data_IF_194260970581
#
_entry.id   IF_194260970581
#
_cell.length_a   1.000
_cell.length_b   1.000
_cell.length_c   1.000
_cell.angle_alpha   90.00
_cell.angle_beta   90.00
_cell.angle_gamma   90.00
#
_symmetry.space_group_name_H-M   'P 1'
#
loop_
_entity.id
_entity.type
_entity.pdbx_description
1 polymer ?
#
# COMPACT_ATOMS: atom_id res chain seq x y z
N UNK A 1 -49.62 -1.74 21.95
CA UNK A 1 -48.98 -1.14 21.60
C UNK A 1 -47.51 -0.37 21.49
N UNK A 2 -46.98 -0.75 22.60
CA UNK A 2 -45.78 -0.41 22.64
C UNK A 2 -44.37 -1.36 22.29
N UNK A 3 -44.69 -2.59 22.58
CA UNK A 3 -43.78 -3.63 21.70
C UNK A 3 -43.61 -3.64 20.32
N UNK A 4 -45.01 -3.12 19.26
CA UNK A 4 -44.41 -3.37 17.81
C UNK A 4 -43.42 -1.95 17.57
N UNK A 5 -44.05 -0.51 18.08
CA UNK A 5 -42.74 0.47 18.08
C UNK A 5 -41.13 -0.01 18.15
N UNK A 6 -41.09 -0.78 19.12
CA UNK A 6 -39.48 -0.87 19.73
C UNK A 6 -39.18 -1.55 18.25
N UNK A 7 -39.83 -2.60 18.05
CA UNK A 7 -39.40 -3.42 16.97
C UNK A 7 -39.31 -2.98 15.85
N UNK A 8 -39.98 -2.07 15.22
CA UNK A 8 -39.71 -1.04 14.04
C UNK A 8 -38.77 -0.40 14.17
N UNK A 9 -38.12 0.65 14.99
CA UNK A 9 -37.02 1.42 15.33
C UNK A 9 -35.73 0.18 15.41
N UNK A 10 -35.82 -0.82 16.01
CA UNK A 10 -34.37 -1.66 16.12
C UNK A 10 -34.54 -2.23 14.37
N UNK A 11 -35.23 -2.42 13.57
CA UNK A 11 -35.29 -3.26 12.44
C UNK A 11 -33.95 -1.60 11.27
N UNK A 12 -35.20 -0.89 11.61
CA UNK A 12 -34.53 0.29 11.01
C UNK A 12 -33.07 0.61 11.20
N UNK A 13 -32.41 0.91 12.27
CA UNK A 13 -31.20 1.29 13.18
C UNK A 13 -30.47 -0.52 11.94
N UNK A 14 -30.76 -1.88 12.27
CA UNK A 14 -29.65 -2.55 11.56
C UNK A 14 -29.87 -1.96 9.67
N UNK A 15 -30.83 -1.21 9.04
CA UNK A 15 -30.91 -1.68 8.05
C UNK A 15 -30.09 -0.03 7.57
N UNK A 16 -29.65 0.78 8.31
CA UNK A 16 -28.62 1.95 8.30
C UNK A 16 -27.29 1.56 8.22
N UNK A 17 -27.04 0.48 9.05
CA UNK A 17 -25.76 0.35 9.39
C UNK A 17 -25.00 -0.79 8.33
N UNK A 18 -26.03 -1.57 7.90
CA UNK A 18 -25.64 -2.39 6.36
C UNK A 18 -25.38 -1.63 5.01
N UNK A 19 -26.72 -0.52 4.76
CA UNK A 19 -26.22 0.60 3.94
C UNK A 19 -24.78 1.00 3.62
N UNK A 20 -24.26 1.24 5.01
CA UNK A 20 -23.06 2.24 5.20
C UNK A 20 -21.76 1.17 4.95
N UNK A 21 -21.84 0.21 4.71
CA UNK A 21 -20.90 -1.33 4.82
C UNK A 21 -20.97 -1.59 2.90
N UNK A 22 -21.88 -1.34 2.23
CA UNK A 22 -21.80 -1.83 1.34
C UNK A 22 -21.22 -0.35 0.19
N UNK A 23 -21.55 0.82 0.96
CA UNK A 23 -21.02 2.30 0.15
C UNK A 23 -19.49 1.99 0.45
N UNK A 24 -18.76 1.41 0.84
CA UNK A 24 -17.77 1.25 1.36
C UNK A 24 -16.54 0.25 0.54
N UNK A 25 -17.58 -1.24 -0.08
CA UNK A 25 -17.02 -1.93 -1.15
C UNK A 25 -16.17 -1.45 -2.79
N UNK A 26 -16.66 -0.14 -3.30
CA UNK A 26 -16.44 0.07 -4.47
C UNK A 26 -15.33 1.14 -4.14
N UNK A 27 -15.20 1.42 -3.32
CA UNK A 27 -14.19 3.41 -3.18
C UNK A 27 -12.35 2.10 -2.96
N UNK A 28 -12.25 3.41 -3.58
CA UNK A 28 -10.26 2.89 -3.73
C UNK A 28 -10.15 2.95 -2.08
N UNK A 29 -8.84 2.21 -1.75
CA UNK A 29 -8.30 2.88 -0.46
C UNK A 29 -8.43 3.56 0.14
N UNK A 30 -9.09 4.03 1.56
CA UNK A 30 -9.14 5.74 1.80
C UNK A 30 -8.87 5.47 3.35
N UNK A 31 -8.15 6.39 4.27
CA UNK A 31 -8.00 6.60 5.03
C UNK A 31 -8.77 6.16 6.48
N UNK A 32 -8.82 5.04 7.09
CA UNK A 32 -9.87 4.57 8.01
C UNK A 32 -10.09 3.45 7.92
N UNK A 33 -9.75 3.02 6.91
CA UNK A 33 -10.30 1.94 6.00
C UNK A 33 -8.96 0.54 6.61
N UNK A 34 -9.32 -0.61 6.76
CA UNK A 34 -8.42 -1.95 6.59
C UNK A 34 -7.95 -2.38 5.00
N UNK A 35 -6.66 -2.77 4.18
CA UNK A 35 -6.87 -3.05 3.45
C UNK A 35 -7.25 -4.90 3.56
N UNK A 36 -7.32 -5.20 2.57
CA UNK A 36 -7.72 -6.63 2.31
C UNK A 36 -6.12 -7.50 2.44
N UNK A 37 -6.25 -9.07 2.79
CA UNK A 37 -5.23 -9.50 3.16
C UNK A 37 -4.28 -10.10 1.28
N UNK A 38 -3.32 -8.83 1.45
CA UNK A 38 -2.12 -9.19 0.06
C UNK A 38 -1.54 -10.06 0.52
N UNK A 39 -1.43 -10.90 -0.80
CA UNK A 39 -0.33 -12.18 -1.15
C UNK A 39 0.78 -11.59 -2.16
N UNK A 40 2.19 -11.01 -1.35
CA UNK A 40 2.46 -10.21 -2.24
C UNK A 40 3.91 -11.46 -2.56
N UNK A 41 4.00 -11.52 -3.67
CA UNK A 41 5.46 -12.67 -4.06
C UNK A 41 6.63 -11.74 -3.50
N UNK A 42 7.47 -13.21 -3.09
CA UNK A 42 8.95 -12.33 -2.25
C UNK A 42 9.87 -11.69 -3.96
N UNK A 43 10.61 -10.67 -3.77
CA UNK A 43 10.87 -9.87 -5.04
C UNK A 43 12.33 -10.99 -5.52
N UNK A 44 12.23 -10.98 -6.58
CA UNK A 44 13.27 -12.10 -7.46
C UNK A 44 15.09 -11.70 -6.77
N UNK A 45 14.88 -10.18 -7.04
CA UNK A 45 16.93 -9.79 -6.69
C UNK A 45 16.43 -9.88 -4.93
N UNK A 46 17.65 -11.06 -4.71
CA UNK A 46 17.75 -11.08 -2.81
C UNK A 46 18.27 -9.96 -2.22
N UNK A 47 18.76 -8.93 -3.11
CA UNK A 47 18.74 -7.24 -1.77
C UNK A 47 17.50 -6.71 -1.41
N UNK A 48 16.64 -7.32 -2.28
CA UNK A 48 15.42 -6.53 -2.17
C UNK A 48 14.83 -7.42 -1.28
N UNK A 49 14.88 -8.80 -1.22
CA UNK A 49 13.99 -9.61 -0.42
C UNK A 49 14.26 -9.63 0.95
N UNK A 50 15.94 -9.79 0.95
CA UNK A 50 16.48 -9.42 2.78
C UNK A 50 15.88 -7.90 3.20
N UNK A 51 15.92 -6.80 2.23
CA UNK A 51 15.93 -5.32 3.15
C UNK A 51 14.33 -5.67 3.20
N UNK A 52 13.29 -6.60 2.72
CA UNK A 52 11.83 -6.78 3.16
C UNK A 52 12.55 -7.63 4.23
N UNK A 53 13.11 -8.37 4.26
CA UNK A 53 13.16 -9.32 5.54
C UNK A 53 12.60 -10.67 5.70
N UNK A 54 11.76 -10.89 3.68
CA UNK A 54 11.29 -12.09 3.40
C UNK A 54 12.52 -13.07 2.99
N UNK A 55 13.10 -13.03 2.87
CA UNK A 55 14.37 -14.08 1.98
C UNK A 55 14.19 -15.34 2.76
N UNK A 56 13.86 -16.22 1.25
CA UNK A 56 13.81 -17.31 1.57
C UNK A 56 11.91 -18.09 1.60
N UNK A 57 11.16 -16.61 1.81
CA UNK A 57 9.83 -17.16 1.15
C UNK A 57 9.45 -17.16 0.39
N UNK A 58 8.41 -17.61 -0.48
CA UNK A 58 7.99 -18.06 -1.84
C UNK A 58 6.66 -16.28 -1.75
N UNK A 59 6.34 -16.22 -1.07
CA UNK A 59 5.03 -14.99 -0.66
C UNK A 59 5.11 -14.75 0.53
N UNK A 60 4.77 -13.54 0.61
CA UNK A 60 4.48 -12.87 2.09
C UNK A 60 3.52 -12.05 2.44
N UNK A 61 2.91 -11.35 3.45
CA UNK A 61 1.92 -10.24 3.96
C UNK A 61 2.30 -8.83 4.41
N UNK A 62 1.89 -8.20 4.38
CA UNK A 62 1.90 -6.83 5.11
C UNK A 62 2.48 -6.97 6.34
N UNK A 63 1.67 -8.10 7.29
CA UNK A 63 2.13 -8.11 8.68
C UNK A 63 3.06 -9.10 9.13
N UNK A 64 3.77 -9.73 7.90
CA UNK A 64 4.88 -10.01 7.74
C UNK A 64 6.17 -9.12 8.02
N UNK A 65 6.03 -8.29 7.81
CA UNK A 65 7.36 -6.71 7.29
C UNK A 65 7.30 -6.51 8.60
N UNK A 66 8.84 -6.38 8.81
CA UNK A 66 8.95 -5.63 10.30
C UNK A 66 9.12 -4.07 10.01
N UNK A 67 8.30 -3.51 10.18
CA UNK A 67 8.19 -2.13 10.43
C UNK A 67 6.94 -1.42 11.04
N UNK A 68 6.78 0.01 11.66
CA UNK A 68 5.55 0.45 12.16
C UNK A 68 4.65 0.84 10.89
N UNK A 69 5.43 1.56 10.07
CA UNK A 69 4.90 2.18 9.21
C UNK A 69 4.99 1.39 7.66
N UNK A 70 4.55 1.44 6.42
CA UNK A 70 4.67 1.08 5.34
C UNK A 70 4.42 1.90 4.45
N UNK A 71 4.94 2.28 3.51
CA UNK A 71 4.57 3.18 2.31
C UNK A 71 4.84 2.04 0.99
N UNK A 72 3.95 2.53 0.54
CA UNK A 72 2.99 1.14 -0.67
C UNK A 72 2.77 2.24 -2.50
N UNK A 73 3.35 2.01 -3.16
CA UNK A 73 3.73 2.88 -4.37
C UNK A 73 2.51 1.32 -5.14
N UNK A 74 1.92 2.00 -5.51
CA UNK A 74 1.05 0.93 -7.05
C UNK A 74 1.79 1.64 -8.19
N UNK A 75 2.59 1.22 -9.02
CA UNK A 75 2.77 1.33 -10.08
C UNK A 75 2.60 0.61 -11.51
N UNK A 76 2.83 0.98 -12.74
CA UNK A 76 2.79 -0.08 -13.78
C UNK A 76 4.05 -0.36 -14.02
N UNK A 77 4.86 -0.98 -14.91
CA UNK A 77 6.08 -0.30 -15.70
C UNK A 77 6.05 -0.15 -16.32
N UNK A 78 5.22 0.72 -17.37
CA UNK A 78 5.18 1.42 -18.64
C UNK A 78 4.04 2.69 -18.27
N UNK A 79 4.07 2.83 -16.63
CA UNK A 79 3.33 4.55 -16.34
C UNK A 79 4.45 5.15 -17.07
N UNK A 80 3.83 5.98 -17.64
CA UNK A 80 4.75 7.78 -17.97
C UNK A 80 4.51 8.67 -16.27
N UNK A 81 3.30 8.52 -16.17
CA UNK A 81 3.34 9.23 -14.27
C UNK A 81 3.98 8.75 -13.10
N UNK A 82 3.86 7.55 -13.05
CA UNK A 82 5.29 6.73 -12.31
C UNK A 82 6.82 7.15 -12.27
N UNK A 83 6.91 7.29 -13.27
CA UNK A 83 8.06 7.91 -13.54
C UNK A 83 8.63 9.26 -13.25
N UNK A 84 7.77 10.26 -13.72
CA UNK A 84 7.79 11.29 -12.81
C UNK A 84 7.58 11.04 -11.32
N UNK A 85 7.02 10.75 -10.69
CA UNK A 85 6.99 9.99 -9.17
C UNK A 85 8.07 9.69 -8.78
N UNK A 86 8.48 8.86 -9.89
CA UNK A 86 9.68 7.67 -8.92
C UNK A 86 11.52 9.13 -8.00
N UNK A 87 10.95 10.19 -9.21
CA UNK A 87 12.11 11.10 -8.32
C UNK A 87 11.95 11.89 -7.22
N UNK A 88 10.63 11.67 -6.55
CA UNK A 88 10.15 12.00 -5.87
C UNK A 88 10.31 11.21 -4.16
N UNK A 89 9.72 10.00 -4.75
CA UNK A 89 10.05 8.78 -3.97
C UNK A 89 11.34 8.28 -3.80
N UNK A 90 12.29 8.12 -4.46
CA UNK A 90 13.56 7.82 -4.43
C UNK A 90 14.22 9.24 -3.30
N UNK A 91 13.80 10.52 -3.70
CA UNK A 91 14.83 11.71 -2.58
C UNK A 91 13.80 10.77 -1.27
N UNK A 92 12.42 10.92 -0.86
CA UNK A 92 11.31 9.84 0.15
C UNK A 92 12.14 9.25 0.43
N UNK A 93 12.97 8.09 0.11
CA UNK A 93 13.64 6.65 0.57
C UNK A 93 15.19 7.17 1.07
N UNK A 94 15.65 7.58 0.32
CA UNK A 94 17.09 8.84 0.70
C UNK A 94 17.04 9.60 2.27
N UNK A 95 15.80 10.14 2.36
CA UNK A 95 14.78 10.87 3.43
C UNK A 95 15.04 10.25 4.75
N UNK A 96 14.70 9.17 4.69
CA UNK A 96 14.04 7.93 5.30
C UNK A 96 14.56 6.58 5.81
N UNK A 97 15.98 6.80 4.91
CA UNK A 97 17.30 6.12 4.90
C UNK A 97 17.46 5.04 6.96
N UNK A 98 17.19 6.29 7.84
CA UNK A 98 17.73 6.02 9.13
C UNK A 98 16.58 5.43 9.80
N UNK A 99 15.07 6.10 9.15
CA UNK A 99 14.12 5.15 10.13
C UNK A 99 14.18 3.76 9.39
N UNK A 100 14.66 3.70 8.33
CA UNK A 100 14.66 2.14 7.38
C UNK A 100 15.42 1.12 7.94
N UNK A 101 16.62 2.08 8.01
CA UNK A 101 17.68 1.13 9.08
C UNK A 101 16.89 0.69 10.22
N UNK A 102 16.67 1.57 11.44
CA UNK A 102 15.87 1.48 12.68
C UNK A 102 14.76 0.50 12.85
N UNK A 103 14.10 -0.32 11.32
CA UNK A 103 12.95 -0.93 11.22
C UNK A 103 11.56 0.13 11.03
N UNK A 104 11.63 0.96 10.76
CA UNK A 104 10.49 2.21 11.73
C UNK A 104 9.53 2.30 10.68
N UNK A 105 9.81 2.48 9.71
CA UNK A 105 9.90 2.41 7.93
C UNK A 105 10.03 1.30 6.90
N UNK A 106 9.30 0.87 6.11
CA UNK A 106 9.70 0.18 4.68
C UNK A 106 8.39 0.99 3.66
N UNK A 107 9.49 1.11 2.85
CA UNK A 107 8.86 1.51 1.57
C UNK A 107 8.81 0.50 0.27
N UNK A 108 7.89 0.07 -0.47
CA UNK A 108 7.07 -1.30 -1.06
C UNK A 108 6.94 -0.30 -2.32
N UNK A 109 7.21 -1.22 -3.93
CA UNK A 109 6.83 -0.98 -5.13
C UNK A 109 5.86 -2.70 -5.08
N UNK A 110 4.41 -1.81 -5.66
CA UNK A 110 3.63 -2.97 -6.34
C UNK A 110 3.64 -2.90 -7.68
N UNK A 111 4.19 -3.11 -8.42
CA UNK A 111 3.73 -3.40 -10.03
C UNK A 111 2.82 -4.23 -10.32
N UNK A 112 1.74 -3.69 -10.44
CA UNK A 112 0.78 -3.95 -11.35
C UNK A 112 0.59 -4.18 -12.76
N UNK A 113 0.20 -5.84 -12.86
CA UNK A 113 0.60 -6.55 -14.15
C UNK A 113 2.19 -6.78 -14.74
N UNK A 114 3.33 -6.71 -13.75
CA UNK A 114 4.71 -6.18 -13.86
C UNK A 114 5.01 -7.88 -13.36
N UNK A 115 5.96 -8.41 -14.17
CA UNK A 115 6.51 -9.43 -14.18
C UNK A 115 7.66 -9.39 -13.65
N UNK A 116 8.27 -10.36 -12.76
CA UNK A 116 9.85 -10.53 -12.33
C UNK A 116 10.71 -9.78 -12.93
N UNK A 117 10.91 -9.74 -14.35
CA UNK A 117 11.82 -9.48 -15.34
C UNK A 117 11.62 -7.99 -15.49
N UNK A 118 10.82 -7.36 -15.78
CA UNK A 118 10.59 -6.25 -15.48
C UNK A 118 10.96 -5.31 -14.10
N UNK A 119 10.50 -5.95 -13.14
CA UNK A 119 10.92 -5.54 -12.06
C UNK A 119 12.09 -5.59 -11.55
N UNK A 120 13.09 -6.57 -11.84
CA UNK A 120 14.38 -6.51 -11.72
C UNK A 120 14.69 -5.66 -12.55
N UNK A 121 14.73 -5.09 -13.78
CA UNK A 121 15.41 -4.53 -14.98
C UNK A 121 15.26 -2.99 -14.23
N UNK A 122 13.71 -2.79 -13.66
CA UNK A 122 13.59 -0.96 -13.02
C UNK A 122 14.92 -1.30 -11.93
N UNK A 123 14.90 -2.01 -11.10
CA UNK A 123 15.51 -1.90 -9.76
C UNK A 123 17.22 -2.28 -10.56
N UNK A 124 17.69 -2.95 -10.77
CA UNK A 124 18.82 -2.74 -11.81
C UNK A 124 19.50 -1.87 -12.45
N UNK A 125 18.97 -1.23 -13.13
CA UNK A 125 18.78 0.03 -13.06
C UNK A 125 18.49 1.43 -12.67
N UNK A 126 18.61 0.82 -11.28
CA UNK A 126 18.23 1.97 -10.25
C UNK A 126 17.58 2.94 -10.62
N UNK A 127 16.33 3.00 -11.27
CA UNK A 127 15.02 3.50 -11.83
C UNK A 127 14.58 4.12 -10.49
N UNK A 128 14.02 2.99 -9.60
CA UNK A 128 13.68 2.97 -8.09
C UNK A 128 14.70 2.12 -6.99
N UNK A 129 14.68 3.31 -6.21
CA UNK A 129 16.18 2.63 -5.24
C UNK A 129 15.08 1.90 -3.86
N UNK A 130 14.33 1.58 -3.79
CA UNK A 130 13.46 0.55 -2.91
C UNK A 130 12.82 -0.41 -3.26
N UNK A 131 12.48 -1.86 -2.60
CA UNK A 131 12.09 -2.73 -3.38
C UNK A 131 10.96 -3.13 -4.16
N UNK A 132 10.83 -3.49 -5.03
CA UNK A 132 9.32 -3.58 -6.33
C UNK A 132 9.20 -4.98 -5.92
N UNK A 133 7.44 -5.25 -5.78
CA UNK A 133 6.79 -7.07 -6.11
C UNK A 133 6.65 -7.05 -7.55
N UNK A 134 6.50 -8.07 -8.45
CA UNK A 134 5.86 -8.43 -9.09
C UNK A 134 4.16 -8.74 -8.86
N UNK A 135 3.37 -8.21 -9.57
CA UNK A 135 2.09 -8.21 -9.14
C UNK A 135 1.31 -8.68 -10.72
N UNK A 136 1.90 -9.97 -11.31
CA UNK A 136 1.98 -9.99 -12.70
C UNK A 136 0.81 -10.26 -13.24
N UNK A 137 -0.59 -11.74 -12.03
CA UNK A 137 -1.44 -11.34 -12.31
C UNK A 137 -2.92 -10.60 -12.07
N UNK A 138 -1.92 -9.30 -11.68
CA UNK A 138 -3.09 -8.14 -11.24
C UNK A 138 -3.77 -8.64 -9.77
N UNK A 139 -3.47 -9.50 -8.87
CA UNK A 139 -3.89 -10.19 -8.04
C UNK A 139 -4.49 -9.00 -6.66
N UNK A 140 -3.40 -8.55 -6.61
CA UNK A 140 -3.39 -7.78 -5.23
C UNK A 140 -3.88 -6.30 -6.18
N UNK A 141 -3.33 -6.12 -7.35
CA UNK A 141 -4.07 -4.68 -7.49
C UNK A 141 -5.93 -4.54 -7.81
N UNK A 142 -6.26 -5.84 -7.40
CA UNK A 142 -7.87 -6.07 -8.09
C UNK A 142 -8.17 -6.22 -6.68
N UNK A 143 -7.29 -6.65 -5.17
CA UNK A 143 -8.01 -6.38 -4.13
C UNK A 143 -7.69 -5.40 -3.67
N UNK A 144 -6.98 -3.89 -4.68
CA UNK A 144 -6.78 -2.55 -4.10
C UNK A 144 -8.21 -1.52 -4.92
N UNK A 145 -8.71 -2.74 -5.50
CA UNK A 145 -9.68 -2.13 -6.64
C UNK A 145 -9.00 -1.23 -7.58
N UNK A 146 -8.44 -2.09 -7.99
CA UNK A 146 -7.45 -1.27 -9.54
C UNK A 146 -7.62 0.17 -9.53
N UNK A 147 -6.78 0.80 -8.49
CA UNK A 147 -6.17 2.21 -8.69
C UNK A 147 -5.60 2.02 -9.82
N UNK A 148 -5.72 3.15 -10.72
CA UNK A 148 -4.71 4.30 -11.81
C UNK A 148 -3.46 4.51 -11.12
N UNK A 149 -2.39 4.52 -11.63
CA UNK A 149 -1.11 4.18 -11.37
C UNK A 149 -0.53 5.72 -11.91
N UNK A 150 0.17 6.21 -10.64
CA UNK A 150 0.19 5.96 -9.45
C UNK A 150 -0.45 6.51 -8.20
N UNK A 151 -0.50 5.13 -7.58
CA UNK A 151 -0.93 5.57 -6.11
C UNK A 151 -0.63 5.11 -4.70
N UNK A 152 -0.37 6.06 -4.02
CA UNK A 152 0.62 6.11 -2.73
C UNK A 152 -0.58 5.34 -1.73
N UNK A 153 -0.09 4.86 -0.95
CA UNK A 153 -0.65 4.79 0.68
C UNK A 153 0.19 4.46 1.40
N UNK A 154 -0.22 4.78 2.85
CA UNK A 154 0.44 5.01 3.76
C UNK A 154 -0.10 3.68 4.85
N UNK A 155 0.70 2.82 5.23
CA UNK A 155 -0.24 1.91 5.78
C UNK A 155 0.39 1.29 7.50
N UNK A 156 -0.65 1.36 8.33
CA UNK A 156 0.10 -0.20 9.02
C UNK A 156 0.75 -1.51 8.76
N UNK A 157 1.00 -2.14 9.43
CA UNK A 157 1.12 -3.71 8.78
C UNK A 157 0.35 -4.38 9.11
N UNK A 158 -0.22 -4.15 9.80
CA UNK A 158 -2.18 -4.53 9.78
C UNK A 158 -3.42 -4.17 9.00
N UNK A 159 -2.53 -3.38 8.07
CA UNK A 159 -3.25 -3.10 7.02
C UNK A 159 -3.77 -1.93 7.20
N UNK A 160 -4.80 -1.26 8.08
CA UNK A 160 -5.14 -0.06 8.17
C UNK A 160 -4.47 1.49 7.37
N UNK A 161 -4.83 1.73 6.56
CA UNK A 161 -4.94 2.93 5.62
C UNK A 161 -4.69 4.52 6.70
N UNK A 162 -3.47 4.89 6.31
CA UNK A 162 -3.13 5.84 7.15
C UNK A 162 -3.51 6.99 6.43
N UNK A 163 -3.12 6.92 5.09
CA UNK A 163 -3.32 8.26 3.82
C UNK A 163 -3.34 7.02 2.57
N UNK A 164 -3.65 7.89 1.80
CA UNK A 164 -3.72 7.46 0.54
C UNK A 164 -3.96 8.68 -0.72
N UNK A 165 -3.38 8.54 -2.31
CA UNK A 165 -3.15 9.27 -2.95
C UNK A 165 -3.39 9.24 -4.24
N UNK A 166 -4.23 9.29 -5.03
CA UNK A 166 -4.58 8.86 -6.47
C UNK A 166 -3.60 9.98 -7.75
N UNK A 167 -2.73 9.68 -8.21
CA UNK A 167 -2.10 9.78 -9.21
C UNK A 167 -0.67 10.43 -8.43
N UNK A 168 0.26 11.54 -8.94
CA UNK A 168 1.44 11.54 -8.80
C UNK A 168 1.55 12.80 -7.43
N UNK A 169 2.76 12.10 -6.80
CA UNK A 169 2.30 13.48 -4.97
C UNK A 169 3.74 13.17 -4.96
N UNK A 170 3.99 14.61 -5.43
CA UNK A 170 5.11 15.42 -5.26
C UNK A 170 5.76 16.14 -3.64
N UNK A 171 4.62 16.07 -3.31
CA UNK A 171 4.66 16.96 -1.96
C UNK A 171 5.50 15.99 -0.62
N UNK A 172 6.74 15.55 -0.56
CA UNK A 172 7.60 15.03 0.05
C UNK A 172 7.49 15.22 1.31
N UNK A 173 7.65 16.85 1.20
CA UNK A 173 7.83 17.54 2.74
C UNK A 173 6.47 16.93 3.66
N UNK A 174 5.16 17.20 3.25
CA UNK A 174 3.79 16.76 3.57
C UNK A 174 3.76 14.91 3.99
N UNK A 175 4.34 13.94 2.90
CA UNK A 175 4.64 12.92 3.43
C UNK A 175 5.38 12.44 4.28
N UNK A 176 6.26 13.35 4.71
CA UNK A 176 7.20 13.15 5.80
C UNK A 176 6.75 13.24 7.24
N UNK A 177 6.07 14.47 7.38
CA UNK A 177 5.20 14.90 8.19
C UNK A 177 3.94 13.79 8.92
N UNK A 178 3.34 13.43 7.55
CA UNK A 178 2.67 12.66 7.93
C UNK A 178 3.67 10.83 8.19
N UNK A 179 4.49 10.47 8.08
CA UNK A 179 5.09 9.54 8.54
C UNK A 179 5.53 9.61 9.80
N UNK A 180 5.53 10.56 10.03
CA UNK A 180 6.62 11.27 11.61
C UNK A 180 5.33 10.99 12.43
N UNK A 181 4.01 11.44 12.56
CA UNK A 181 2.98 11.46 12.95
C UNK A 181 2.56 9.63 13.06
N UNK A 182 2.23 9.33 12.03
CA UNK A 182 1.85 7.97 12.16
C UNK A 182 3.31 7.05 13.18
N UNK A 183 4.47 7.55 13.30
CA UNK A 183 5.36 6.71 14.04
C UNK A 183 4.89 7.00 15.84
N UNK A 184 4.40 8.35 15.93
CA UNK A 184 4.12 8.55 17.29
C UNK A 184 3.57 7.20 18.03
#
# INVERSE_FOLDING_TARGET
>A
MRLSAILVLLCALFATALTAQAAQADSLPAPGQTLPTLALKTPALADDAQALGVAGKKTFRLQDLKAKVLVIEVIGVYCAECIKQVRSFNTLHSRLARRIQAGEVLMLGLAAGGTDMEVENLRKKGIYKFPIVADEAYKNHKLLREPKTPFTMLVTPSGKVLYSHLGVDEDIDAMLERIKEALK
#
